data_IF_247628835192
#
_entry.id   IF_247628835192
#
_cell.length_a   1.000
_cell.length_b   1.000
_cell.length_c   1.000
_cell.angle_alpha   90.00
_cell.angle_beta   90.00
_cell.angle_gamma   90.00
#
_symmetry.space_group_name_H-M   'P 1'
#
loop_
_entity.id
_entity.type
_entity.pdbx_description
1 polymer ?
#
# COMPACT_ATOMS: atom_id res chain seq x y z
N UNK A 1 -7.46 15.69 24.78
CA UNK A 1 -7.04 13.96 24.91
C UNK A 1 -5.30 14.40 23.93
N UNK A 2 -4.22 13.50 24.42
CA UNK A 2 -3.24 13.59 23.71
C UNK A 2 -3.52 12.27 22.96
N UNK A 3 -3.79 12.47 21.73
CA UNK A 3 -4.00 11.87 20.76
C UNK A 3 -2.63 11.25 20.16
N UNK A 4 -2.25 9.61 20.46
CA UNK A 4 -0.77 9.46 20.46
C UNK A 4 -1.16 9.29 18.78
N UNK A 5 0.01 9.76 18.10
CA UNK A 5 -0.05 10.09 16.36
C UNK A 5 0.31 8.59 16.19
N UNK A 6 -0.35 7.73 15.19
CA UNK A 6 -0.25 6.21 14.75
C UNK A 6 0.96 6.10 13.45
N UNK A 7 1.40 5.56 14.51
CA UNK A 7 3.30 4.73 13.61
C UNK A 7 3.09 3.73 12.99
N UNK A 8 3.93 4.22 11.58
CA UNK A 8 4.42 3.18 10.91
C UNK A 8 5.71 3.70 10.50
N UNK A 9 6.17 2.29 10.06
CA UNK A 9 7.63 2.15 9.13
C UNK A 9 7.23 2.24 8.17
N UNK A 10 7.79 3.02 6.84
CA UNK A 10 7.82 2.58 5.49
C UNK A 10 9.25 1.52 5.47
N UNK A 11 9.03 0.21 4.81
CA UNK A 11 9.55 -0.93 4.80
C UNK A 11 10.54 -0.79 3.08
N UNK A 12 9.39 -0.62 2.28
CA UNK A 12 10.23 0.52 0.96
C UNK A 12 9.17 0.76 0.54
N UNK A 13 9.71 1.61 -0.42
CA UNK A 13 8.90 2.65 -1.56
C UNK A 13 9.24 2.02 -3.18
N UNK A 14 8.34 2.28 -4.01
CA UNK A 14 8.89 1.50 -5.42
C UNK A 14 7.77 2.59 -6.71
N UNK A 15 8.85 3.10 -7.44
CA UNK A 15 8.50 3.80 -8.36
C UNK A 15 7.62 2.27 -9.42
N UNK A 16 6.68 1.97 -9.34
CA UNK A 16 5.98 0.63 -10.64
C UNK A 16 5.60 1.21 -11.45
N UNK A 17 5.88 2.37 -12.03
CA UNK A 17 4.93 2.66 -12.79
C UNK A 17 5.07 2.06 -14.54
N UNK A 18 4.22 2.41 -15.44
CA UNK A 18 3.96 1.83 -16.50
C UNK A 18 3.26 2.97 -17.81
N UNK A 19 3.60 2.70 -19.03
CA UNK A 19 3.19 3.36 -20.03
C UNK A 19 1.95 4.40 -19.92
N UNK A 20 1.05 4.03 -19.36
CA UNK A 20 -0.61 4.04 -18.93
C UNK A 20 -0.86 4.91 -17.66
N UNK A 21 0.19 4.76 -16.82
CA UNK A 21 -0.13 5.23 -15.41
C UNK A 21 1.49 5.38 -14.93
N UNK A 22 1.31 6.77 -13.98
CA UNK A 22 2.08 6.41 -13.00
C UNK A 22 2.12 6.15 -11.67
N UNK A 23 2.51 5.08 -11.20
CA UNK A 23 2.24 4.40 -9.94
C UNK A 23 3.44 4.04 -8.84
N UNK A 24 2.78 4.37 -7.28
CA UNK A 24 3.60 4.23 -6.42
C UNK A 24 2.97 3.50 -5.83
N UNK A 25 3.95 2.14 -5.60
CA UNK A 25 3.55 1.01 -4.32
C UNK A 25 4.48 1.84 -2.97
N UNK A 26 3.86 1.29 -1.79
CA UNK A 26 4.93 1.00 -0.52
C UNK A 26 4.40 0.12 0.26
N UNK A 27 5.29 -0.40 1.35
CA UNK A 27 5.20 -1.50 1.97
C UNK A 27 5.41 -0.46 2.91
N UNK A 28 4.90 -0.94 4.67
CA UNK A 28 4.90 -0.44 5.60
C UNK A 28 4.62 -1.40 6.58
N UNK A 29 4.60 -1.08 7.95
CA UNK A 29 4.71 -2.05 9.01
C UNK A 29 4.07 -1.06 9.84
N UNK A 30 3.46 -1.39 10.76
CA UNK A 30 2.93 -0.66 11.34
C UNK A 30 2.58 -1.85 13.09
N UNK A 31 2.22 -1.35 14.09
CA UNK A 31 2.18 -1.60 15.31
C UNK A 31 0.97 -3.19 14.96
N UNK A 32 0.99 -4.10 15.51
CA UNK A 32 0.48 -5.33 15.57
C UNK A 32 -0.88 -5.27 16.31
N UNK A 33 -1.39 -4.47 17.42
CA UNK A 33 -2.34 -3.90 18.18
C UNK A 33 -2.99 -3.73 17.72
N UNK A 34 -2.70 -2.43 16.43
CA UNK A 34 -4.05 -1.54 15.56
C UNK A 34 -4.81 -1.93 15.32
N UNK A 35 -5.90 -1.61 15.55
CA UNK A 35 -7.28 -1.81 15.20
C UNK A 35 -7.22 -1.94 13.92
N UNK A 36 -8.46 -2.05 13.12
CA UNK A 36 -8.85 -2.05 11.39
C UNK A 36 -9.14 -0.82 11.16
N UNK A 37 -9.81 0.30 12.38
CA UNK A 37 -9.75 1.65 12.12
C UNK A 37 -8.65 2.39 12.30
N UNK A 38 -7.68 2.20 13.25
CA UNK A 38 -6.11 2.58 13.14
C UNK A 38 -5.38 2.04 11.71
N UNK A 39 -5.69 1.12 11.43
CA UNK A 39 -5.05 0.70 10.13
C UNK A 39 -6.00 1.48 8.67
N UNK A 40 -6.74 1.68 8.85
CA UNK A 40 -7.53 2.25 7.80
C UNK A 40 -7.10 4.01 8.05
N UNK A 41 -6.64 4.87 8.91
CA UNK A 41 -6.48 5.59 8.87
C UNK A 41 -4.70 6.01 8.48
N UNK A 42 -4.30 5.27 9.12
CA UNK A 42 -2.92 4.83 8.49
C UNK A 42 -2.95 4.71 6.87
N UNK A 43 -3.70 4.46 6.17
CA UNK A 43 -3.85 3.72 4.94
C UNK A 43 -4.16 5.21 4.33
N UNK A 44 -4.86 5.44 5.24
CA UNK A 44 -5.65 7.08 4.65
C UNK A 44 -4.16 7.66 4.25
N UNK A 45 -3.46 8.46 5.12
CA UNK A 45 -2.26 9.54 5.24
C UNK A 45 -1.02 8.86 4.39
N UNK A 46 -0.94 7.32 4.47
CA UNK A 46 0.30 6.57 3.46
C UNK A 46 -0.10 6.73 2.09
N UNK A 47 -1.39 6.89 1.95
CA UNK A 47 -2.04 6.99 0.33
C UNK A 47 -2.00 8.30 -0.09
N UNK A 48 -2.56 9.15 0.74
CA UNK A 48 -2.27 11.07 0.76
C UNK A 48 -0.76 11.25 -0.16
N UNK A 49 -0.52 10.81 0.70
CA UNK A 49 1.54 10.96 1.20
C UNK A 49 2.32 10.42 -0.81
N UNK A 50 1.67 9.30 -0.95
CA UNK A 50 1.83 8.63 -2.24
C UNK A 50 1.58 9.47 -3.10
N UNK A 51 0.40 9.52 -2.89
CA UNK A 51 -0.35 10.27 -4.37
C UNK A 51 0.43 12.07 -4.97
N UNK A 52 1.09 12.58 -3.75
CA UNK A 52 2.04 13.69 -3.85
C UNK A 52 3.38 13.87 -3.92
N UNK A 53 3.86 12.49 -4.30
CA UNK A 53 5.16 11.95 -4.65
C UNK A 53 5.38 12.24 -5.74
N UNK A 54 6.53 13.08 -6.48
CA UNK A 54 7.37 13.10 -7.78
C UNK A 54 8.65 12.58 -7.56
N UNK A 55 9.28 11.29 -8.06
CA UNK A 55 9.70 10.50 -7.89
C UNK A 55 9.97 9.18 -8.95
N UNK A 56 11.25 9.02 -10.23
CA UNK A 56 11.50 8.21 -10.99
C UNK A 56 12.30 7.00 -11.31
N UNK A 57 11.78 6.34 -11.29
CA UNK A 57 12.95 4.89 -11.61
C UNK A 57 13.61 4.97 -12.91
N UNK A 58 13.72 6.17 -13.63
CA UNK A 58 14.27 6.05 -15.23
C UNK A 58 13.71 7.61 -15.53
N UNK A 59 15.20 8.10 -16.12
CA UNK A 59 14.58 9.59 -17.21
C UNK A 59 13.39 9.45 -18.30
N UNK A 60 13.31 8.24 -18.78
CA UNK A 60 12.33 7.66 -19.81
C UNK A 60 10.85 8.20 -18.88
N UNK A 61 10.59 7.61 -17.79
CA UNK A 61 9.35 7.38 -17.17
C UNK A 61 9.28 9.57 -16.04
N UNK A 62 10.08 10.12 -16.31
CA UNK A 62 10.57 11.34 -16.22
C UNK A 62 9.88 12.49 -17.20
N UNK A 63 10.46 12.23 -18.17
CA UNK A 63 9.73 12.58 -19.60
C UNK A 63 8.34 12.28 -19.84
N UNK A 64 8.11 10.76 -19.45
CA UNK A 64 6.47 10.82 -20.02
C UNK A 64 5.56 11.32 -19.08
N UNK A 65 5.86 11.31 -17.71
CA UNK A 65 4.93 12.14 -16.62
C UNK A 65 5.40 13.68 -16.19
N UNK A 66 6.26 14.34 -16.37
CA UNK A 66 7.01 15.21 -15.80
C UNK A 66 6.91 15.70 -14.48
N UNK A 67 6.29 16.68 -14.23
CA UNK A 67 6.18 16.75 -12.61
C UNK A 67 5.07 16.12 -11.93
N UNK A 68 4.19 14.93 -12.94
CA UNK A 68 2.72 14.86 -12.37
C UNK A 68 3.36 13.70 -10.90
N UNK A 69 1.99 13.66 -9.72
CA UNK A 69 1.94 13.08 -8.99
C UNK A 69 1.58 11.73 -9.43
N UNK A 70 1.37 10.88 -8.25
CA UNK A 70 0.82 9.34 -8.62
C UNK A 70 -0.77 9.82 -9.51
N UNK A 71 -0.33 8.50 -10.49
CA UNK A 71 -2.15 8.08 -10.83
C UNK A 71 -2.77 7.16 -10.23
N UNK A 72 -1.72 6.10 -9.58
CA UNK A 72 -2.03 4.96 -8.76
C UNK A 72 -1.17 4.51 -7.37
N UNK A 73 -1.84 4.71 -5.93
CA UNK A 73 -1.03 4.89 -5.29
C UNK A 73 -1.57 3.19 -4.66
N UNK A 74 -0.39 2.27 -4.32
CA UNK A 74 -0.77 1.37 -3.77
C UNK A 74 0.36 1.29 -2.23
N UNK A 75 -0.73 0.59 -1.60
CA UNK A 75 -0.21 0.26 0.07
C UNK A 75 0.11 -1.06 0.51
N UNK A 76 0.99 -1.79 0.65
CA UNK A 76 1.03 -2.95 1.28
C UNK A 76 1.13 -2.86 3.35
N UNK A 77 0.33 -3.64 3.52
CA UNK A 77 0.34 -3.02 5.60
C UNK A 77 0.77 -4.37 5.98
N UNK A 78 1.94 -4.60 6.66
CA UNK A 78 2.52 -5.90 7.44
C UNK A 78 2.40 -5.41 8.85
N UNK A 79 2.57 -6.16 9.54
CA UNK A 79 3.19 -6.39 10.93
C UNK A 79 4.44 -6.68 11.45
N UNK A 80 5.27 -7.35 10.52
CA UNK A 80 6.78 -7.31 11.45
C UNK A 80 7.12 -7.72 9.87
N UNK A 81 8.58 -7.89 9.91
CA UNK A 81 9.32 -7.93 8.74
C UNK A 81 9.28 -9.47 8.51
N UNK A 82 8.52 -10.55 9.31
CA UNK A 82 8.53 -12.25 8.95
C UNK A 82 7.57 -11.65 7.71
N UNK A 83 6.35 -11.28 8.10
CA UNK A 83 5.46 -10.45 7.17
C UNK A 83 5.74 -10.49 6.42
N UNK A 84 6.34 -9.47 5.93
CA UNK A 84 7.19 -8.70 4.79
C UNK A 84 7.79 -9.50 3.77
N UNK A 85 8.54 -10.44 4.85
CA UNK A 85 9.37 -11.62 3.59
C UNK A 85 8.76 -12.77 3.47
N UNK A 86 7.80 -13.05 3.78
CA UNK A 86 6.85 -13.98 3.46
C UNK A 86 5.49 -13.53 2.79
N UNK A 87 5.47 -12.20 1.59
CA UNK A 87 4.27 -11.47 1.76
C UNK A 87 3.00 -11.46 1.79
N UNK A 88 3.19 -11.77 3.43
CA UNK A 88 1.85 -12.38 4.28
C UNK A 88 0.99 -11.27 4.81
N UNK A 89 0.55 -9.60 3.87
CA UNK A 89 0.36 -8.72 4.33
C UNK A 89 -1.34 -9.14 5.43
N UNK A 90 -1.11 -7.77 6.21
CA UNK A 90 -2.71 -7.87 6.76
C UNK A 90 -3.91 -7.28 5.78
N UNK A 91 -3.63 -6.22 5.01
CA UNK A 91 -4.17 -5.69 3.62
C UNK A 91 -3.27 -5.02 2.61
N UNK A 92 -3.73 -4.90 1.52
CA UNK A 92 -3.58 -4.32 0.47
C UNK A 92 -4.62 -3.02 0.53
N UNK A 93 -4.09 -1.65 0.03
CA UNK A 93 -5.20 -0.92 -0.39
C UNK A 93 -4.27 -0.13 -2.07
N UNK A 94 -5.49 0.31 -2.75
CA UNK A 94 -5.15 0.90 -4.15
C UNK A 94 -6.22 2.06 -4.13
N UNK A 95 -5.62 3.26 -4.56
CA UNK A 95 -6.24 4.73 -5.19
C UNK A 95 -5.95 4.57 -6.68
N UNK A 96 -6.84 4.78 -7.22
CA UNK A 96 -6.39 5.36 -8.49
C UNK A 96 -7.68 6.41 -9.29
N UNK A 97 -6.30 7.37 -9.86
CA UNK A 97 -7.31 8.77 -10.28
C UNK A 97 -8.35 8.33 -11.14
N UNK A 98 -9.69 9.15 -10.87
CA UNK A 98 -10.77 9.05 -11.39
C UNK A 98 -10.81 9.86 -12.97
N UNK A 99 -9.22 10.08 -13.19
CA UNK A 99 -8.72 10.84 -14.45
C UNK A 99 -8.03 9.74 -15.40
N UNK A 100 -8.21 8.58 -14.79
CA UNK A 100 -7.39 7.43 -16.08
C UNK A 100 -8.44 6.96 -16.09
N UNK A 101 -7.91 6.32 -17.77
CA UNK A 101 -8.83 5.60 -18.24
C UNK A 101 -9.00 4.43 -17.71
N UNK A 102 -10.37 3.89 -17.94
CA UNK A 102 -11.03 1.92 -17.48
C UNK A 102 -9.25 0.75 -17.77
N UNK A 103 -8.26 1.26 -19.54
CA UNK A 103 -7.30 0.02 -19.20
C UNK A 103 -6.42 0.85 -18.66
N UNK A 104 -6.11 2.03 -18.32
CA UNK A 104 -4.95 2.08 -17.75
C UNK A 104 -5.46 1.69 -15.86
N UNK A 105 -6.74 1.77 -15.23
CA UNK A 105 -6.97 1.24 -14.08
C UNK A 105 -7.38 -0.29 -13.79
N UNK A 106 -6.97 -1.10 -15.12
CA UNK A 106 -6.81 -3.21 -15.08
C UNK A 106 -5.91 -3.43 -13.93
N UNK A 107 -4.76 -2.47 -13.52
CA UNK A 107 -4.09 -3.13 -12.49
C UNK A 107 -4.50 -2.88 -10.79
N UNK A 108 -5.88 -1.92 -11.04
CA UNK A 108 -6.23 -1.56 -9.46
C UNK A 108 -7.33 -2.86 -9.14
N UNK A 109 -7.05 -3.27 -7.97
CA UNK A 109 -8.07 -4.63 -8.05
C UNK A 109 -9.25 -4.16 -7.24
N UNK A 110 -10.14 -5.29 -7.27
CA UNK A 110 -11.24 -4.43 -6.36
C UNK A 110 -11.41 -4.79 -4.70
N UNK A 111 -11.45 -4.25 -3.70
CA UNK A 111 -11.34 -4.52 -2.45
C UNK A 111 -12.21 -5.30 -1.59
N UNK A 112 -12.48 -5.95 -0.82
CA UNK A 112 -13.26 -6.07 0.05
C UNK A 112 -13.74 -5.52 1.10
N UNK A 113 -13.57 -4.24 1.20
CA UNK A 113 -13.63 -2.88 2.31
C UNK A 113 -12.89 -1.53 1.12
N UNK A 114 -13.82 -0.16 1.59
CA UNK A 114 -13.85 0.32 0.80
C UNK A 114 -13.54 1.75 1.82
N UNK A 115 -12.48 2.67 2.00
CA UNK A 115 -12.31 4.14 2.56
C UNK A 115 -11.96 5.29 1.87
N UNK A 116 -13.48 5.31 1.42
CA UNK A 116 -13.58 6.79 0.54
C UNK A 116 -13.32 5.81 -1.05
N UNK A 117 -12.47 6.76 -1.54
CA UNK A 117 -12.19 6.33 -3.33
C UNK A 117 -10.80 5.18 -3.33
N UNK A 118 -10.51 4.78 -1.96
CA UNK A 118 -9.71 3.67 -1.39
C UNK A 118 -9.91 2.31 -1.40
N UNK A 119 -10.06 1.72 -2.53
CA UNK A 119 -10.04 0.11 -2.38
C UNK A 119 -9.15 -0.80 -1.25
N UNK A 120 -9.66 -1.33 -0.14
CA UNK A 120 -8.93 -2.20 0.56
C UNK A 120 -9.28 -3.31 0.83
N UNK A 121 -8.40 -4.27 0.33
CA UNK A 121 -8.09 -5.74 -0.05
C UNK A 121 -7.93 -6.39 1.64
N UNK A 122 -8.28 -6.78 2.36
CA UNK A 122 -8.41 -7.39 3.96
C UNK A 122 -7.75 -8.79 3.50
N UNK A 123 -6.46 -9.20 4.38
CA UNK A 123 -6.15 -10.81 3.70
C UNK A 123 -7.00 -11.15 4.89
N UNK A 124 -8.56 -12.24 4.21
CA UNK A 124 -9.12 -13.09 4.91
C UNK A 124 -8.17 -14.38 6.08
N UNK A 125 -7.16 -14.93 5.31
CA UNK A 125 -5.92 -15.60 5.79
C UNK A 125 -5.06 -15.11 6.52
N UNK A 126 -4.76 -13.78 6.81
CA UNK A 126 -3.77 -13.49 7.18
C UNK A 126 -3.60 -14.11 8.78
N UNK A 127 -4.54 -14.01 9.62
CA UNK A 127 -3.87 -14.74 11.37
C UNK A 127 -3.33 -16.30 10.87
N UNK A 128 -4.12 -16.90 10.14
CA UNK A 128 -4.16 -18.37 9.79
C UNK A 128 -2.57 -18.37 9.46
N UNK A 129 -1.96 -18.06 8.15
CA UNK A 129 -0.78 -17.86 7.59
C UNK A 129 0.95 -17.26 8.40
N UNK A 130 0.41 -16.59 9.08
CA UNK A 130 1.33 -16.19 10.18
C UNK A 130 1.13 -16.69 11.32
N UNK A 131 0.55 -17.64 11.67
CA UNK A 131 1.01 -18.69 12.68
C UNK A 131 2.05 -19.71 12.14
N UNK A 132 1.15 -19.94 11.02
CA UNK A 132 2.20 -20.90 10.11
C UNK A 132 3.66 -20.80 10.25
N UNK A 133 3.81 -19.56 9.18
CA UNK A 133 5.29 -19.23 9.41
C UNK A 133 6.20 -19.04 10.46
N UNK A 134 4.91 -18.66 11.92
CA UNK A 134 5.91 -19.11 13.11
C UNK A 134 6.16 -20.23 13.63
N UNK A 135 5.53 -21.02 13.13
CA UNK A 135 5.58 -22.60 13.96
C UNK A 135 6.97 -23.36 13.02
N UNK A 136 7.32 -22.84 11.51
CA UNK A 136 8.07 -22.98 11.00
C UNK A 136 9.67 -22.31 11.17
N UNK A 137 9.48 -20.97 11.55
CA UNK A 137 10.49 -20.12 12.32
C UNK A 137 11.39 -20.53 13.23
N UNK A 138 10.95 -21.43 14.08
CA UNK A 138 11.39 -22.41 15.41
C UNK A 138 11.68 -23.66 15.32
N UNK A 139 11.78 -24.45 14.01
CA UNK A 139 12.12 -25.50 13.75
C UNK A 139 13.74 -25.49 12.87
#
# INVERSE_FOLDING_TARGET
>A
MNSEELQYQIFASQDSSYPLAHRYSTSIITNPDYSEDMLREIIKSVTWELRQMISYRSDRFKMDFGDKGADIAIVFLYKDDIDVQNHNYVCRSCWCSSELTEEAKQICFIGNDKLDEIEIDWNPDYNQRRNNYRLFSQS
#
